data_IF_804802234036
#
_entry.id   IF_804802234036
#
_cell.length_a   1.000
_cell.length_b   1.000
_cell.length_c   1.000
_cell.angle_alpha   90.00
_cell.angle_beta   90.00
_cell.angle_gamma   90.00
#
_symmetry.space_group_name_H-M   'P 1'
#
loop_
_entity.id
_entity.type
_entity.pdbx_description
1 polymer ?
#
# COMPACT_ATOMS: atom_id res chain seq x y z
N UNK A 1 -6.85 -9.36 -16.38
CA UNK A 1 -7.32 -8.29 -15.78
C UNK A 1 -6.49 -7.57 -14.93
N UNK A 2 -5.77 -6.37 -15.10
CA UNK A 2 -4.36 -6.00 -14.55
C UNK A 2 -4.53 -4.94 -13.63
N UNK A 3 -3.96 -4.87 -12.06
CA UNK A 3 -4.26 -4.24 -11.23
C UNK A 3 -3.04 -3.49 -11.17
N UNK A 4 -3.11 -2.09 -10.96
CA UNK A 4 -1.91 -1.03 -11.17
C UNK A 4 -1.89 -0.93 -9.15
N UNK A 5 -0.67 -1.10 -9.27
CA UNK A 5 0.00 -0.81 -7.76
C UNK A 5 0.90 0.36 -7.91
N UNK A 6 0.70 1.17 -6.98
CA UNK A 6 1.41 2.68 -6.80
C UNK A 6 2.51 2.41 -5.44
N UNK A 7 3.63 3.20 -5.19
CA UNK A 7 4.60 3.21 -4.14
C UNK A 7 4.19 4.58 -3.70
N UNK A 8 3.61 4.95 -2.63
CA UNK A 8 3.58 6.16 -1.66
C UNK A 8 4.25 6.35 -0.13
N UNK A 9 4.94 7.17 -0.34
CA UNK A 9 5.08 7.68 1.39
C UNK A 9 3.69 8.26 2.20
N UNK A 10 2.82 8.43 1.27
CA UNK A 10 1.78 9.13 1.94
C UNK A 10 0.70 8.06 3.05
N UNK A 11 0.30 8.84 4.47
CA UNK A 11 0.02 8.26 5.58
C UNK A 11 -1.85 7.68 4.90
N UNK A 12 -1.88 6.83 4.77
CA UNK A 12 -3.32 6.08 4.42
C UNK A 12 -4.48 7.26 4.79
N UNK A 13 -5.79 7.28 4.00
CA UNK A 13 -6.91 8.43 4.59
C UNK A 13 -7.77 7.26 5.21
N UNK A 14 -8.87 8.23 5.98
CA UNK A 14 -9.64 6.75 6.01
C UNK A 14 -10.78 6.86 4.87
N UNK A 15 -11.63 5.80 4.59
CA UNK A 15 -11.27 4.82 5.93
C UNK A 15 -10.31 3.37 5.58
N UNK A 16 -9.55 3.66 4.55
CA UNK A 16 -8.11 2.72 4.53
C UNK A 16 -6.93 2.70 5.70
N UNK A 17 -6.84 3.97 6.56
CA UNK A 17 -6.26 4.67 7.79
C UNK A 17 -6.25 2.98 8.51
N UNK A 18 -6.71 2.27 8.68
CA UNK A 18 -7.06 1.17 9.27
C UNK A 18 -6.58 -0.20 8.44
N UNK A 19 -5.81 -0.17 7.02
CA UNK A 19 -5.30 -1.17 6.42
C UNK A 19 -3.90 -0.82 6.03
N UNK A 20 -3.05 -0.71 7.00
CA UNK A 20 -1.74 -0.79 7.09
C UNK A 20 -0.76 -1.97 6.59
N UNK A 21 -0.32 -2.16 5.17
CA UNK A 21 0.68 -0.96 4.44
C UNK A 21 -0.17 -0.68 3.10
N UNK A 22 -1.56 -1.23 3.04
CA UNK A 22 -2.02 -1.22 1.67
C UNK A 22 -3.12 -0.48 1.73
N UNK A 23 -3.94 0.71 0.68
CA UNK A 23 -5.04 0.65 0.69
C UNK A 23 -5.63 0.56 -0.65
N UNK A 24 -6.88 0.44 -0.63
CA UNK A 24 -7.67 -0.12 -2.04
C UNK A 24 -8.61 0.63 -2.44
N UNK A 25 -8.46 0.93 -4.06
CA UNK A 25 -9.05 2.07 -4.70
C UNK A 25 -9.59 1.25 -5.72
N UNK A 26 -10.75 2.32 -6.63
CA UNK A 26 -11.22 1.52 -7.76
C UNK A 26 -10.83 0.24 -8.33
N UNK A 27 -9.30 0.96 -8.83
CA UNK A 27 -8.61 -0.08 -10.04
C UNK A 27 -6.86 -0.02 -10.04
N UNK A 28 -6.82 0.60 -8.50
CA UNK A 28 -5.76 0.81 -7.92
C UNK A 28 -5.26 0.12 -6.69
N UNK A 29 -4.19 -0.28 -6.28
CA UNK A 29 -3.57 -0.28 -5.13
C UNK A 29 -2.58 0.22 -4.84
N UNK A 30 -2.28 1.38 -3.38
CA UNK A 30 -1.40 2.00 -2.65
C UNK A 30 -0.78 1.65 -1.83
N UNK A 31 0.73 1.07 -2.48
CA UNK A 31 1.62 0.48 -0.90
C UNK A 31 2.12 1.31 -0.43
N UNK A 32 1.82 1.61 0.57
CA UNK A 32 2.10 2.52 1.66
C UNK A 32 3.81 2.47 1.98
N UNK A 33 4.64 2.62 1.71
CA UNK A 33 6.12 2.50 1.55
C UNK A 33 7.11 3.57 2.60
N UNK A 34 7.77 2.99 3.28
CA UNK A 34 8.64 3.77 5.11
C UNK A 34 10.08 3.56 4.27
N UNK A 35 10.73 4.65 4.19
CA UNK A 35 12.12 5.10 3.37
C UNK A 35 13.15 3.55 4.35
N UNK A 36 12.82 3.32 5.93
CA UNK A 36 13.75 2.80 6.66
C UNK A 36 13.31 0.76 6.50
N UNK A 37 11.90 0.60 6.14
CA UNK A 37 11.49 -0.57 6.28
C UNK A 37 10.72 -1.02 4.67
N UNK A 38 11.20 -0.15 3.67
CA UNK A 38 10.80 -0.51 2.28
C UNK A 38 10.37 -1.61 2.14
N UNK A 39 11.51 -2.27 1.97
CA UNK A 39 11.48 -3.73 1.20
C UNK A 39 10.42 -4.65 1.90
N UNK A 40 10.29 -5.17 3.64
CA UNK A 40 10.10 -5.74 4.33
C UNK A 40 7.73 -5.30 4.24
N UNK A 41 8.01 -4.26 3.76
CA UNK A 41 6.73 -3.79 3.90
C UNK A 41 6.06 -3.71 2.52
N UNK A 42 7.19 -3.83 1.13
CA UNK A 42 6.70 -4.51 -0.28
C UNK A 42 5.92 -5.82 0.44
N UNK A 43 6.87 -7.17 0.32
CA UNK A 43 6.96 -8.14 1.06
C UNK A 43 5.74 -8.56 1.54
N UNK A 44 5.28 -7.91 2.44
CA UNK A 44 3.99 -8.28 3.62
C UNK A 44 2.75 -7.80 2.80
N UNK A 45 2.99 -6.62 2.12
CA UNK A 45 1.84 -6.26 0.87
C UNK A 45 1.62 -6.99 0.07
N UNK A 46 2.58 -8.10 -0.75
CA UNK A 46 2.70 -8.40 -1.55
C UNK A 46 2.06 -9.95 -1.09
N UNK A 47 1.84 -10.04 -0.34
CA UNK A 47 1.22 -11.67 0.89
C UNK A 47 -0.08 -11.07 0.93
N UNK A 48 -0.21 -10.00 1.42
CA UNK A 48 -2.00 -9.36 1.52
C UNK A 48 -2.76 -9.19 0.05
#
# INVERSE_FOLDING_TARGET
MTIAVDLTTKTPEAPWSAQPPVSLHDNLVWLHVDPQYSLRRILNAARA
#
